data_IF_388720689432
#
_entry.id   IF_388720689432
#
_cell.length_a   1.000
_cell.length_b   1.000
_cell.length_c   1.000
_cell.angle_alpha   90.00
_cell.angle_beta   90.00
_cell.angle_gamma   90.00
#
_symmetry.space_group_name_H-M   'P 1'
#
loop_
_entity.id
_entity.type
_entity.pdbx_description
1 polymer ?
#
# COMPACT_ATOMS: atom_id res chain seq x y z
N UNK A 1 15.04 9.00 -8.41
CA UNK A 1 15.93 9.31 -7.73
C UNK A 1 16.27 9.01 -5.94
N UNK A 2 16.62 8.16 -5.19
CA UNK A 2 16.82 7.72 -4.52
C UNK A 2 17.21 8.76 -3.19
N UNK A 3 16.88 9.65 -2.40
CA UNK A 3 17.71 9.74 -1.10
C UNK A 3 18.19 9.28 -0.41
N UNK A 4 19.59 9.57 0.47
CA UNK A 4 19.95 8.51 1.06
C UNK A 4 20.62 9.34 2.22
N UNK A 5 20.60 8.87 3.98
CA UNK A 5 21.05 9.89 4.99
C UNK A 5 22.18 8.80 5.44
N UNK A 6 23.16 9.15 6.12
CA UNK A 6 24.20 9.09 6.75
C UNK A 6 23.90 8.51 8.11
N UNK A 7 23.76 7.01 8.72
CA UNK A 7 24.07 6.79 9.66
C UNK A 7 25.28 6.10 10.73
N UNK A 8 25.74 6.57 11.86
CA UNK A 8 26.73 5.99 12.35
C UNK A 8 26.93 4.97 12.89
N UNK A 9 27.43 3.62 12.43
CA UNK A 9 27.15 2.26 13.53
C UNK A 9 27.50 2.32 14.66
N UNK A 10 26.72 2.67 15.99
CA UNK A 10 26.86 2.33 17.20
C UNK A 10 27.18 1.37 18.32
N UNK A 11 26.31 0.18 17.23
CA UNK A 11 27.37 -1.41 17.86
C UNK A 11 28.71 -1.42 17.86
N UNK A 12 29.27 -1.07 19.75
CA UNK A 12 30.37 -1.49 19.94
C UNK A 12 30.77 -2.99 19.86
N UNK A 13 30.41 -3.83 19.81
CA UNK A 13 30.48 -5.25 19.37
C UNK A 13 30.82 -5.55 17.56
N UNK A 14 30.77 -4.29 16.58
CA UNK A 14 30.60 -4.42 15.34
C UNK A 14 31.91 -4.17 15.50
N UNK A 15 32.92 -5.09 14.51
CA UNK A 15 33.96 -4.76 13.60
C UNK A 15 33.84 -3.46 12.72
N UNK A 16 32.62 -3.13 12.14
CA UNK A 16 32.25 -1.82 11.51
C UNK A 16 32.06 -0.63 12.45
N UNK A 17 32.25 -1.00 14.04
CA UNK A 17 31.60 0.50 14.92
C UNK A 17 32.16 1.56 14.70
N UNK A 18 31.57 2.65 14.61
CA UNK A 18 31.90 4.19 14.13
C UNK A 18 31.89 4.66 12.90
N UNK A 19 31.60 3.58 11.74
CA UNK A 19 31.70 3.55 10.39
C UNK A 19 30.45 4.70 10.11
N UNK A 20 30.36 4.95 8.96
CA UNK A 20 28.96 5.59 8.79
C UNK A 20 28.53 4.35 7.41
N UNK A 21 26.86 4.29 7.48
CA UNK A 21 26.42 3.65 6.18
C UNK A 21 25.02 4.47 5.62
N UNK A 22 25.27 4.10 4.58
CA UNK A 22 23.98 5.00 3.59
C UNK A 22 22.25 4.37 4.20
N UNK A 23 21.55 5.30 4.46
CA UNK A 23 20.46 4.34 4.48
C UNK A 23 19.43 5.44 3.70
N UNK A 24 17.72 4.44 2.67
CA UNK A 24 17.25 5.17 2.14
C UNK A 24 16.67 6.18 3.06
N UNK A 25 16.22 7.34 2.81
CA UNK A 25 15.02 7.88 2.55
C UNK A 25 13.60 7.40 2.43
N UNK A 26 12.95 6.85 3.49
CA UNK A 26 11.80 6.92 2.83
C UNK A 26 10.62 7.84 2.76
N UNK A 27 9.89 8.39 1.45
CA UNK A 27 9.26 9.17 1.57
C UNK A 27 7.87 9.03 2.34
N UNK A 28 7.14 7.92 1.79
CA UNK A 28 5.74 7.22 1.58
C UNK A 28 6.14 5.94 1.44
N UNK A 29 5.03 5.47 1.84
CA UNK A 29 4.58 4.47 1.85
C UNK A 29 3.37 3.68 0.84
N UNK A 30 3.30 3.65 -0.03
CA UNK A 30 2.06 3.25 -1.00
C UNK A 30 1.20 2.13 -0.87
N UNK A 31 0.16 2.46 -0.44
CA UNK A 31 -1.16 1.54 -0.28
C UNK A 31 -1.60 1.37 -1.57
N UNK A 32 -2.54 0.20 -1.21
CA UNK A 32 -2.73 -0.50 -2.58
C UNK A 32 -3.55 -0.37 -3.38
N UNK A 33 -4.46 0.84 -2.82
CA UNK A 33 -5.56 1.88 -3.28
C UNK A 33 -4.89 3.35 -4.07
N UNK A 34 -3.77 3.68 -3.58
CA UNK A 34 -2.80 4.34 -3.93
C UNK A 34 -2.12 4.08 -5.06
N UNK A 35 -1.37 2.66 -5.22
CA UNK A 35 -0.88 2.00 -6.63
C UNK A 35 -2.04 1.95 -7.48
N UNK A 36 -3.51 1.15 -7.57
CA UNK A 36 -4.30 1.52 -8.52
C UNK A 36 -4.65 2.47 -8.77
N UNK A 37 -4.78 3.67 -8.06
CA UNK A 37 -4.72 5.10 -8.73
C UNK A 37 -3.52 5.76 -9.52
N UNK A 38 -2.50 5.31 -9.34
CA UNK A 38 -1.49 5.13 -9.85
C UNK A 38 -1.02 4.83 -11.55
N UNK A 39 -1.65 3.53 -11.24
CA UNK A 39 -1.86 2.47 -12.44
C UNK A 39 -2.61 3.12 -13.43
N UNK A 40 -3.60 3.53 -12.50
CA UNK A 40 -5.22 4.11 -13.86
C UNK A 40 -4.49 5.33 -14.18
N UNK A 41 -3.60 6.52 -13.64
CA UNK A 41 -3.19 7.25 -14.60
C UNK A 41 -2.10 6.92 -15.55
N UNK A 42 -1.64 5.63 -15.93
CA UNK A 42 -1.03 5.13 -17.05
C UNK A 42 -1.84 5.12 -18.52
N UNK A 43 -3.12 5.98 -18.52
CA UNK A 43 -3.51 5.41 -19.78
C UNK A 43 -4.30 3.98 -20.04
N UNK A 44 -4.68 3.33 -19.03
CA UNK A 44 -5.07 2.12 -18.98
C UNK A 44 -6.63 2.33 -19.43
N UNK A 45 -7.33 1.22 -20.20
CA UNK A 45 -8.70 1.24 -20.31
C UNK A 45 -9.47 0.79 -18.53
N UNK A 46 -8.94 0.18 -17.82
CA UNK A 46 -8.87 0.30 -16.32
C UNK A 46 -9.37 1.18 -15.00
N UNK A 47 -10.28 1.53 -14.71
CA UNK A 47 -11.01 2.35 -13.67
C UNK A 47 -9.36 1.83 -12.73
N UNK A 48 -9.92 2.89 -11.96
CA UNK A 48 -9.25 2.57 -10.16
C UNK A 48 -9.73 1.29 -9.60
N UNK A 49 -10.79 1.41 -9.76
CA UNK A 49 -11.84 0.51 -8.95
C UNK A 49 -11.42 -1.18 -9.35
N UNK A 50 -11.74 -1.30 -10.60
CA UNK A 50 -11.54 -2.20 -11.34
C UNK A 50 -9.85 -2.88 -10.89
N UNK A 51 -8.79 -1.96 -11.07
CA UNK A 51 -7.39 -2.50 -10.73
C UNK A 51 -7.16 -2.70 -9.45
N UNK A 52 -8.04 -2.10 -8.51
CA UNK A 52 -7.95 -2.75 -7.23
C UNK A 52 -8.43 -3.86 -7.06
N UNK A 53 -9.78 -4.14 -7.32
CA UNK A 53 -10.42 -5.58 -7.63
C UNK A 53 -9.67 -6.78 -7.70
N UNK A 54 -8.83 -6.38 -8.54
CA UNK A 54 -8.26 -7.44 -9.59
C UNK A 54 -6.56 -7.89 -8.68
N UNK A 55 -5.89 -6.58 -8.02
CA UNK A 55 -4.92 -6.52 -7.13
C UNK A 55 -5.70 -7.24 -6.11
N UNK A 56 -6.54 -7.04 -5.60
CA UNK A 56 -7.09 -7.47 -3.98
C UNK A 56 -6.99 -8.94 -4.32
N UNK A 57 -8.06 -9.67 -5.44
CA UNK A 57 -8.39 -11.05 -6.49
C UNK A 57 -6.51 -11.79 -6.22
N UNK A 58 -5.93 -11.68 -7.36
CA UNK A 58 -4.86 -11.51 -6.84
C UNK A 58 -4.16 -12.17 -5.76
N UNK A 59 -3.90 -11.23 -4.96
CA UNK A 59 -3.20 -11.72 -3.63
C UNK A 59 -3.80 -12.83 -3.05
N UNK A 60 -5.69 -13.05 -2.95
CA UNK A 60 -6.17 -13.88 -2.76
C UNK A 60 -6.23 -15.32 -2.99
N UNK A 61 -5.58 -14.94 -4.82
CA UNK A 61 -5.54 -16.30 -5.23
C UNK A 61 -3.98 -17.03 -5.32
N UNK A 62 -3.21 -15.57 -4.55
CA UNK A 62 -1.94 -16.28 -4.14
C UNK A 62 -1.71 -16.63 -3.35
N UNK A 63 -2.36 -16.79 -1.88
CA UNK A 63 -2.40 -17.33 -0.73
C UNK A 63 -2.91 -18.91 -0.94
N UNK A 64 -3.95 -18.70 -1.88
CA UNK A 64 -4.99 -20.05 -1.44
C UNK A 64 -3.77 -21.13 -2.30
N UNK A 65 -3.17 -20.67 -3.36
CA UNK A 65 -2.35 -22.00 -3.80
C UNK A 65 -0.86 -22.02 -3.07
N UNK A 66 -0.36 -20.96 -2.80
CA UNK A 66 0.64 -20.96 -1.53
C UNK A 66 0.17 -21.70 -0.40
N UNK A 67 -0.89 -22.27 0.19
CA UNK A 67 -1.20 -23.18 1.27
C UNK A 67 -1.33 -24.68 0.66
N UNK A 68 -1.99 -24.75 -0.61
CA UNK A 68 -1.72 -26.01 -1.50
C UNK A 68 -0.81 -26.64 -1.36
N UNK A 69 0.85 -25.76 -1.11
CA UNK A 69 1.65 -26.25 -1.18
C UNK A 69 2.41 -25.63 -2.26
N UNK A 70 2.00 -25.12 -3.80
CA UNK A 70 2.33 -24.85 -4.73
C UNK A 70 2.59 -22.92 -4.34
N UNK A 71 4.09 -23.19 -5.64
CA UNK A 71 5.06 -21.82 -5.42
C UNK A 71 4.43 -21.17 -6.76
N UNK A 72 4.43 -19.72 -6.22
CA UNK A 72 3.55 -18.74 -7.88
C UNK A 72 4.37 -17.81 -8.15
N UNK A 73 4.66 -17.53 -9.86
CA UNK A 73 5.54 -16.99 -10.34
C UNK A 73 4.90 -16.27 -11.10
N UNK A 74 5.35 -14.44 -10.64
CA UNK A 74 5.16 -13.04 -11.43
C UNK A 74 6.03 -12.99 -11.64
N UNK A 75 5.56 -13.15 -13.32
CA UNK A 75 7.13 -12.60 -14.49
C UNK A 75 7.53 -11.37 -14.01
N UNK A 76 8.62 -10.38 -14.05
CA UNK A 76 9.00 -9.48 -13.42
C UNK A 76 8.49 -9.10 -12.16
N UNK A 77 7.94 -9.33 -11.38
CA UNK A 77 7.84 -9.56 -10.07
C UNK A 77 8.32 -10.15 -8.95
N UNK A 78 7.83 -11.28 -8.83
CA UNK A 78 8.79 -12.41 -7.58
C UNK A 78 8.24 -13.62 -8.07
N UNK A 79 8.67 -13.95 -7.40
CA UNK A 79 8.58 -15.81 -7.14
C UNK A 79 8.11 -15.84 -5.54
N UNK A 80 6.61 -16.55 -5.06
CA UNK A 80 6.26 -16.22 -4.19
C UNK A 80 6.26 -17.73 -3.69
N UNK A 81 7.00 -18.35 -2.27
CA UNK A 81 6.85 -19.67 -2.00
C UNK A 81 6.62 -19.86 -0.33
N UNK A 82 6.29 -20.79 0.36
CA UNK A 82 6.03 -21.10 1.85
C UNK A 82 7.42 -21.58 2.21
N UNK A 83 8.33 -21.12 3.28
CA UNK A 83 8.73 -21.76 4.32
C UNK A 83 8.23 -22.11 5.27
N UNK A 84 8.50 -23.41 5.90
CA UNK A 84 8.56 -23.55 7.44
C UNK A 84 9.51 -23.37 8.27
N UNK A 85 8.85 -22.69 9.44
CA UNK A 85 9.53 -22.08 10.56
C UNK A 85 10.07 -22.91 11.40
N UNK A 86 10.55 -24.04 11.87
CA UNK A 86 11.02 -24.58 12.17
C UNK A 86 11.49 -24.46 14.69
N UNK A 87 11.49 -25.21 15.14
CA UNK A 87 11.75 -24.78 16.39
C UNK A 87 13.12 -24.92 16.87
N UNK A 88 13.92 -23.91 17.43
CA UNK A 88 15.05 -24.06 17.52
C UNK A 88 15.38 -25.29 18.56
N UNK A 89 16.27 -26.36 17.67
CA UNK A 89 17.12 -27.56 18.58
C UNK A 89 16.57 -28.74 17.88
N UNK A 90 15.14 -28.46 16.60
CA UNK A 90 14.80 -29.19 16.13
C UNK A 90 14.45 -30.77 16.75
N UNK A 91 14.55 -32.16 16.24
CA UNK A 91 13.85 -33.19 16.81
C UNK A 91 15.82 -33.78 16.80
N UNK A 92 15.40 -35.20 18.21
CA UNK A 92 17.08 -36.14 17.97
C UNK A 92 16.85 -37.01 16.43
N UNK A 93 15.24 -37.56 16.45
CA UNK A 93 15.36 -38.67 15.39
C UNK A 93 13.81 -38.18 14.83
N UNK A 94 13.45 -38.49 13.50
CA UNK A 94 12.27 -38.56 12.34
C UNK A 94 11.56 -38.73 13.24
N UNK A 95 11.64 -40.33 14.18
CA UNK A 95 9.79 -40.69 14.91
C UNK A 95 9.80 -39.56 16.20
N UNK A 96 10.87 -38.91 16.78
CA UNK A 96 10.86 -37.90 17.88
C UNK A 96 10.03 -36.47 16.82
N UNK A 97 9.89 -36.25 15.90
CA UNK A 97 9.31 -35.08 15.17
C UNK A 97 8.13 -35.41 15.22
N UNK A 98 7.64 -34.50 15.89
CA UNK A 98 6.31 -33.39 16.46
C UNK A 98 5.84 -32.57 15.51
N UNK A 99 4.72 -32.44 15.02
CA UNK A 99 4.01 -30.86 14.36
C UNK A 99 3.99 -29.80 15.30
N UNK A 100 3.61 -29.93 16.35
CA UNK A 100 3.12 -29.48 17.57
C UNK A 100 4.02 -28.87 18.55
N UNK A 101 5.91 -30.10 18.27
CA UNK A 101 7.01 -29.89 19.22
C UNK A 101 8.00 -29.13 18.09
N UNK A 102 7.67 -29.29 17.10
CA UNK A 102 9.15 -29.29 16.07
C UNK A 102 8.75 -28.16 15.00
N UNK A 103 7.42 -27.99 14.68
CA UNK A 103 7.08 -26.67 13.39
C UNK A 103 6.35 -25.21 14.72
N UNK A 104 6.87 -23.93 14.07
CA UNK A 104 6.59 -22.94 14.64
C UNK A 104 5.37 -22.32 13.78
N UNK A 105 5.17 -23.11 12.60
CA UNK A 105 4.32 -21.98 11.64
C UNK A 105 4.89 -22.15 10.20
N UNK A 106 4.18 -21.44 8.78
CA UNK A 106 4.81 -20.98 7.58
C UNK A 106 5.23 -19.59 7.91
N UNK A 107 6.00 -19.23 6.86
CA UNK A 107 6.28 -18.06 6.69
C UNK A 107 6.50 -17.67 4.97
N UNK A 108 5.86 -16.55 4.94
CA UNK A 108 6.16 -16.06 3.22
C UNK A 108 7.54 -15.96 2.96
N UNK A 109 8.09 -16.33 1.63
CA UNK A 109 9.21 -16.36 1.13
C UNK A 109 9.30 -15.11 -0.22
N UNK A 110 9.34 -13.98 -0.94
CA UNK A 110 9.04 -13.28 -1.97
C UNK A 110 11.01 -13.42 -2.40
N UNK A 111 11.01 -14.24 -3.89
CA UNK A 111 12.16 -13.55 -4.33
C UNK A 111 12.02 -12.83 -5.63
N UNK A 112 12.72 -11.57 -5.70
CA UNK A 112 12.51 -10.47 -7.01
C UNK A 112 12.63 -11.53 -8.13
N UNK A 113 11.94 -10.88 -9.62
CA UNK A 113 11.94 -11.75 -10.84
C UNK A 113 12.15 -10.64 -11.57
N UNK A 114 12.59 -10.56 -13.12
CA UNK A 114 13.02 -9.48 -13.93
C UNK A 114 13.58 -8.15 -13.57
N UNK A 115 12.61 -7.29 -14.21
CA UNK A 115 13.04 -6.04 -13.67
C UNK A 115 13.30 -5.91 -12.10
N UNK A 116 12.60 -6.50 -11.48
CA UNK A 116 12.83 -6.13 -9.68
C UNK A 116 14.21 -7.02 -9.60
N UNK A 117 15.23 -7.44 -9.87
CA UNK A 117 16.50 -7.77 -9.09
C UNK A 117 16.82 -7.17 -8.96
N UNK A 118 17.88 -7.27 -8.18
CA UNK A 118 19.02 -6.06 -7.60
C UNK A 118 19.84 -5.45 -8.76
N UNK A 119 20.07 -6.55 -9.94
CA UNK A 119 20.85 -6.01 -10.96
C UNK A 119 20.33 -5.36 -11.98
N UNK A 120 19.11 -5.28 -12.42
CA UNK A 120 18.27 -4.32 -12.81
C UNK A 120 17.73 -3.08 -12.66
N UNK A 121 17.65 -3.16 -11.26
CA UNK A 121 17.74 -1.90 -10.52
C UNK A 121 18.59 -1.07 -10.14
N UNK A 122 19.94 -1.33 -10.13
CA UNK A 122 21.04 -1.12 -9.73
C UNK A 122 21.47 -0.18 -11.31
N UNK A 123 21.02 -0.82 -12.10
CA UNK A 123 21.26 -0.29 -13.35
C UNK A 123 20.42 1.35 -13.67
N UNK A 124 19.33 1.30 -13.04
CA UNK A 124 18.05 2.57 -13.40
C UNK A 124 18.47 3.68 -12.00
N UNK A 125 19.13 2.71 -10.84
CA UNK A 125 19.32 3.82 -9.33
C UNK A 125 20.17 4.74 -9.25
N UNK A 126 19.53 6.00 -9.21
CA UNK A 126 20.13 7.17 -8.89
C UNK A 126 20.23 7.78 -7.23
N UNK A 127 21.30 8.04 -6.85
CA UNK A 127 21.56 7.93 -5.48
C UNK A 127 22.20 9.56 -5.13
N UNK A 128 21.58 10.46 -4.25
CA UNK A 128 21.38 11.26 -3.86
C UNK A 128 21.40 11.53 -2.42
N UNK A 129 22.61 12.38 -1.51
CA UNK A 129 22.61 12.49 -0.34
C UNK A 129 21.49 13.69 -0.56
N UNK A 130 20.87 13.13 0.80
CA UNK A 130 19.59 14.19 1.29
C UNK A 130 20.49 15.39 2.31
N UNK A 131 19.79 16.86 1.76
CA UNK A 131 20.22 17.69 2.44
C UNK A 131 19.73 17.55 3.79
N UNK A 132 20.66 18.39 4.95
CA UNK A 132 20.12 18.89 6.03
C UNK A 132 18.36 19.51 6.25
N UNK A 133 17.71 20.34 5.48
CA UNK A 133 16.47 20.92 5.42
C UNK A 133 15.24 20.05 5.36
N UNK A 134 15.62 18.75 4.54
CA UNK A 134 14.46 18.05 4.16
C UNK A 134 14.49 17.30 5.52
N UNK A 135 14.21 17.79 6.96
CA UNK A 135 13.58 16.72 8.05
C UNK A 135 12.22 16.94 7.77
N UNK A 136 11.15 15.68 7.56
CA UNK A 136 10.14 15.53 7.73
C UNK A 136 9.34 16.06 8.92
N UNK A 137 8.38 16.90 8.87
CA UNK A 137 7.58 17.64 10.20
C UNK A 137 6.93 16.07 9.54
N UNK A 138 6.77 15.44 11.28
CA UNK A 138 6.34 14.24 11.24
C UNK A 138 6.23 14.11 12.88
N UNK A 139 5.47 15.17 13.73
CA UNK A 139 5.15 15.42 15.03
C UNK A 139 3.93 16.34 15.52
N UNK A 140 2.83 15.71 15.08
CA UNK A 140 1.70 16.33 15.64
C UNK A 140 2.29 16.57 17.47
N UNK A 141 2.63 17.86 17.39
CA UNK A 141 2.18 18.38 18.64
C UNK A 141 0.58 19.22 19.27
N UNK A 142 -0.05 18.19 19.52
CA UNK A 142 -1.23 18.66 20.22
C UNK A 142 -0.85 19.26 21.47
N UNK A 143 -1.13 20.85 21.86
CA UNK A 143 -1.30 21.46 22.78
C UNK A 143 -2.57 22.80 23.04
N UNK A 144 -3.50 22.25 23.50
CA UNK A 144 -4.32 23.01 24.13
C UNK A 144 -4.13 24.00 24.71
N UNK A 145 -4.84 25.43 24.45
CA UNK A 145 -4.99 26.56 25.51
C UNK A 145 -4.84 27.27 24.78
N UNK A 146 -6.36 28.76 24.87
CA UNK A 146 -7.14 29.40 25.95
C UNK A 146 -6.87 30.94 25.67
N UNK A 147 -7.66 31.47 25.46
CA UNK A 147 -8.17 33.10 26.27
C UNK A 147 -7.47 34.04 25.00
N UNK A 148 -8.36 34.92 24.79
CA UNK A 148 -8.13 36.40 24.81
C UNK A 148 -9.22 37.02 23.92
N UNK A 149 -9.96 37.65 24.24
CA UNK A 149 -11.39 38.52 24.08
C UNK A 149 -10.24 39.97 22.81
N UNK A 150 -10.80 40.29 22.04
CA UNK A 150 -11.00 42.25 21.74
C UNK A 150 -11.54 42.30 20.99
N UNK A 151 -13.05 42.81 20.44
CA UNK A 151 -12.94 43.98 19.70
C UNK A 151 -12.39 44.48 18.30
N UNK A 152 -12.94 44.94 17.10
CA UNK A 152 -14.43 46.21 17.20
C UNK A 152 -14.35 46.23 15.46
N UNK A 153 -15.25 46.39 15.34
CA UNK A 153 -16.44 47.28 14.54
C UNK A 153 -16.21 47.76 12.98
N UNK A 154 -17.09 47.33 12.01
CA UNK A 154 -18.07 48.57 11.52
C UNK A 154 -18.38 48.23 9.97
N UNK A 155 -19.57 48.23 9.94
CA UNK A 155 -19.81 48.95 8.41
C UNK A 155 -19.74 48.30 7.37
N UNK A 156 -20.87 48.09 6.61
CA UNK A 156 -22.56 48.70 6.05
C UNK A 156 -22.42 48.12 4.61
N UNK A 157 -23.93 47.54 4.37
CA UNK A 157 -24.46 48.12 3.70
C UNK A 157 -24.93 47.48 2.75
N UNK A 158 -26.04 46.69 2.38
CA UNK A 158 -27.59 47.04 1.36
C UNK A 158 -26.96 45.88 0.41
N UNK A 159 -28.38 45.47 0.70
CA UNK A 159 -29.61 45.16 -0.01
C UNK A 159 -30.01 44.23 -1.35
N UNK A 160 -31.11 43.26 -1.00
CA UNK A 160 -32.56 42.94 -1.58
C UNK A 160 -32.27 42.47 -2.92
N UNK A 161 -33.42 41.34 -2.79
CA UNK A 161 -33.94 40.85 -3.87
C UNK A 161 -34.39 39.36 -4.28
N UNK A 162 -35.09 38.94 -3.66
CA UNK A 162 -36.51 38.33 -3.95
C UNK A 162 -36.71 37.00 -5.47
N UNK A 163 -36.76 35.80 -5.09
CA UNK A 163 -37.39 35.57 -6.42
C UNK A 163 -37.52 34.06 -6.40
N UNK A 164 -38.82 33.59 -5.64
CA UNK A 164 -39.28 32.38 -5.78
C UNK A 164 -39.79 32.27 -7.17
N UNK A 165 -40.19 30.85 -7.69
CA UNK A 165 -40.87 30.38 -8.41
C UNK A 165 -40.72 28.83 -7.97
N UNK A 166 -41.49 28.09 -7.52
CA UNK A 166 -42.05 26.74 -7.50
C UNK A 166 -42.74 26.66 -9.15
N UNK A 167 -42.33 25.26 -9.46
CA UNK A 167 -43.33 24.88 -10.25
C UNK A 167 -43.29 23.25 -10.56
N UNK A 168 -44.73 22.11 -9.98
CA UNK A 168 -44.79 21.03 -10.41
C UNK A 168 -44.82 20.27 -11.50
N UNK A 169 -45.34 19.32 -11.65
CA UNK A 169 -45.46 18.44 -12.26
C UNK A 169 -44.83 17.26 -13.18
N UNK A 170 -44.78 16.07 -13.39
CA UNK A 170 -45.92 15.06 -13.05
C UNK A 170 -46.67 14.20 -14.61
N UNK A 171 -46.53 13.16 -14.10
CA UNK A 171 -47.20 12.11 -14.76
C UNK A 171 -46.28 11.41 -16.03
N UNK A 172 -46.55 9.93 -16.02
CA UNK A 172 -47.44 8.50 -15.86
C UNK A 172 -47.39 8.14 -16.85
N UNK A 173 -47.07 6.79 -16.57
CA UNK A 173 -47.71 5.48 -17.08
C UNK A 173 -46.59 4.79 -18.58
N UNK A 174 -46.21 3.44 -18.89
CA UNK A 174 -47.18 2.53 -18.49
C UNK A 174 -46.61 1.58 -19.40
N UNK A 175 -47.23 0.22 -19.14
CA UNK A 175 -47.57 -0.79 -19.95
C UNK A 175 -46.30 -1.57 -21.17
N UNK A 176 -45.89 -2.94 -20.29
CA UNK A 176 -46.53 -4.25 -20.27
C UNK A 176 -46.64 -4.65 -21.79
N UNK A 177 -46.04 -6.35 -22.03
CA UNK A 177 -46.86 -7.05 -22.70
C UNK A 177 -45.21 -7.66 -23.30
N UNK A 178 -44.88 -8.95 -22.54
CA UNK A 178 -45.13 -10.16 -22.94
C UNK A 178 -44.67 -10.87 -23.94
N UNK A 179 -44.04 -11.86 -24.71
CA UNK A 179 -44.49 -13.26 -24.99
C UNK A 179 -42.81 -13.44 -25.64
N UNK A 180 -42.76 -14.61 -25.82
CA UNK A 180 -42.78 -15.71 -25.92
C UNK A 180 -42.12 -16.44 -27.08
N UNK A 181 -42.02 -17.87 -27.24
CA UNK A 181 -41.38 -18.84 -28.04
C UNK A 181 -40.35 -18.65 -28.60
N UNK A 182 -39.46 -20.21 -28.56
CA UNK A 182 -39.27 -21.43 -28.28
C UNK A 182 -38.52 -21.69 -29.60
N UNK A 183 -37.84 -22.59 -29.72
CA UNK A 183 -36.83 -23.74 -30.07
C UNK A 183 -35.75 -23.36 -30.89
N UNK A 184 -35.05 -24.62 -31.05
CA UNK A 184 -33.83 -24.60 -32.20
C UNK A 184 -32.21 -25.24 -31.17
#
# INVERSE_FOLDING_TARGET
MILYVLKKNKNSKSAAFGRYFAYPVIEETITLDGLAGHMSSHNTPYSKGAIKGMLTDMVSCIKELLLEGKNVKIAELAIFSLGIKNSKGGALSEELFTVTKNIKGVKLRARATGELITKSLNLEATLKKASATTKSNGTMNSTNGGGGTTNDSNSGGGTTGNGSTENQGGGNNGGSTANGGDEG
#
